data_IF_999837443751
#
_entry.id   IF_999837443751
#
_cell.length_a   1.000
_cell.length_b   1.000
_cell.length_c   1.000
_cell.angle_alpha   90.00
_cell.angle_beta   90.00
_cell.angle_gamma   90.00
#
_symmetry.space_group_name_H-M   'P 1'
#
loop_
_entity.id
_entity.type
_entity.pdbx_description
1 polymer ?
#
# COMPACT_ATOMS: atom_id res chain seq x y z
N UNK A 1 25.17 2.52 3.09
CA UNK A 1 24.47 3.17 1.98
C UNK A 1 23.46 2.11 1.42
N UNK A 2 23.41 0.56 1.24
CA UNK A 2 22.38 0.14 0.65
C UNK A 2 20.61 -0.67 1.99
N UNK A 3 21.32 -1.01 3.23
CA UNK A 3 20.45 -0.52 4.07
C UNK A 3 19.39 0.31 4.36
N UNK A 4 20.03 1.90 4.09
CA UNK A 4 19.20 3.02 4.00
C UNK A 4 18.99 3.29 2.58
N UNK A 5 18.55 2.78 1.57
CA UNK A 5 18.24 3.12 0.72
C UNK A 5 16.63 1.98 0.52
N UNK A 6 17.05 0.79 1.27
CA UNK A 6 16.04 -0.18 1.57
C UNK A 6 15.21 0.04 2.44
N UNK A 7 15.38 0.99 3.73
CA UNK A 7 14.88 1.76 5.15
C UNK A 7 14.02 2.42 4.44
N UNK A 8 14.78 3.58 3.61
CA UNK A 8 13.44 4.49 3.17
C UNK A 8 12.59 4.26 1.81
N UNK A 9 12.92 3.22 0.97
CA UNK A 9 11.50 2.54 0.50
C UNK A 9 10.28 1.95 0.98
N UNK A 10 10.59 1.39 2.20
CA UNK A 10 9.54 0.44 3.03
C UNK A 10 9.06 1.57 3.71
N UNK A 11 9.68 2.23 4.47
CA UNK A 11 9.82 3.65 4.90
C UNK A 11 8.01 4.56 4.02
N UNK A 12 8.86 4.81 2.94
CA UNK A 12 7.83 5.60 1.93
C UNK A 12 6.90 4.85 1.66
N UNK A 13 6.89 3.65 1.03
CA UNK A 13 5.73 2.64 1.35
C UNK A 13 5.17 2.31 1.90
N UNK A 14 5.28 2.45 3.34
CA UNK A 14 4.41 2.29 4.90
C UNK A 14 3.23 3.70 4.85
N UNK A 15 4.24 4.57 5.08
CA UNK A 15 3.63 6.28 5.09
C UNK A 15 2.77 6.47 3.88
N UNK A 16 2.50 5.95 2.67
CA UNK A 16 1.60 6.32 1.34
C UNK A 16 0.85 5.19 1.60
N UNK A 17 0.80 3.69 2.23
CA UNK A 17 -0.05 2.85 2.26
C UNK A 17 -1.04 3.35 3.43
N UNK A 18 -0.13 4.07 4.58
CA UNK A 18 -0.67 4.51 5.73
C UNK A 18 -1.98 5.67 5.46
N UNK A 19 -1.85 6.60 4.51
CA UNK A 19 -2.42 7.76 3.96
C UNK A 19 -3.26 7.57 3.00
N UNK A 20 -3.01 6.38 1.93
CA UNK A 20 -4.27 5.47 1.29
C UNK A 20 -5.14 4.89 2.52
N UNK A 21 -4.85 3.82 3.48
CA UNK A 21 -6.05 3.46 4.53
C UNK A 21 -6.62 4.77 5.38
N UNK A 22 -6.13 5.44 5.42
CA UNK A 22 -6.38 6.63 6.12
C UNK A 22 -8.00 7.63 5.37
N UNK A 23 -7.13 7.46 3.97
CA UNK A 23 -8.16 8.10 2.90
C UNK A 23 -9.58 7.18 3.01
N UNK A 24 -9.24 6.01 2.65
CA UNK A 24 -9.88 4.81 2.98
C UNK A 24 -10.92 5.00 4.17
N UNK A 25 -10.45 5.22 5.46
CA UNK A 25 -11.17 5.11 6.80
C UNK A 25 -12.11 6.38 6.54
N UNK A 26 -11.31 7.65 6.47
CA UNK A 26 -12.31 9.01 5.96
C UNK A 26 -13.38 9.08 4.91
N UNK A 27 -13.40 7.77 4.45
CA UNK A 27 -14.47 7.98 3.51
C UNK A 27 -14.39 8.40 1.96
N UNK A 28 -13.23 9.17 1.74
CA UNK A 28 -12.77 10.36 0.85
C UNK A 28 -12.19 9.78 -0.37
N UNK A 29 -11.96 8.38 -0.59
CA UNK A 29 -11.76 7.72 -1.74
C UNK A 29 -12.11 7.97 -2.81
N UNK A 30 -13.55 8.53 -3.20
CA UNK A 30 -14.34 8.60 -4.26
C UNK A 30 -14.10 10.19 -4.47
N UNK A 31 -13.69 10.88 -3.24
CA UNK A 31 -14.22 12.95 -3.60
C UNK A 31 -13.20 13.10 -4.86
N UNK A 32 -13.43 14.37 -5.16
CA UNK A 32 -12.88 14.74 -6.40
C UNK A 32 -11.50 15.72 -6.50
N UNK A 33 -11.38 16.17 -5.53
CA UNK A 33 -10.50 17.06 -5.23
C UNK A 33 -8.89 15.89 -4.42
N UNK A 34 -9.70 15.17 -3.23
CA UNK A 34 -8.69 14.54 -2.46
C UNK A 34 -8.41 12.93 -2.51
N UNK A 35 -9.34 12.15 -3.93
CA UNK A 35 -9.94 11.26 -3.83
C UNK A 35 -9.37 10.43 -5.20
N UNK A 36 -9.36 9.42 -5.32
CA UNK A 36 -8.81 8.41 -6.59
C UNK A 36 -9.77 8.84 -7.81
N UNK A 37 -9.37 8.40 -9.20
CA UNK A 37 -10.36 8.07 -10.29
C UNK A 37 -11.30 6.86 -10.60
N UNK A 38 -12.55 6.93 -10.02
CA UNK A 38 -13.22 5.98 -9.50
C UNK A 38 -14.07 5.94 -10.59
N UNK A 39 -14.77 4.94 -10.87
CA UNK A 39 -15.90 4.98 -11.87
C UNK A 39 -17.03 5.59 -12.02
N UNK A 40 -17.73 6.32 -12.47
CA UNK A 40 -19.16 7.63 -12.09
C UNK A 40 -20.16 6.81 -11.84
N UNK A 41 -20.40 5.18 -11.91
CA UNK A 41 -21.32 4.52 -11.19
C UNK A 41 -20.92 3.94 -9.90
N UNK A 42 -19.62 3.85 -9.33
CA UNK A 42 -19.22 4.18 -8.21
C UNK A 42 -19.30 5.32 -7.06
N UNK A 43 -19.82 6.43 -7.84
CA UNK A 43 -19.61 7.92 -7.49
C UNK A 43 -20.64 8.11 -7.11
N UNK A 44 -21.65 7.48 -7.67
CA UNK A 44 -23.07 7.59 -7.52
C UNK A 44 -23.95 6.67 -6.60
N UNK A 45 -23.42 5.75 -6.41
CA UNK A 45 -23.78 4.56 -5.45
C UNK A 45 -23.24 4.69 -4.12
N UNK A 46 -24.45 4.87 -2.88
CA UNK A 46 -23.42 5.36 -1.73
C UNK A 46 -23.29 4.16 -0.95
N UNK A 47 -24.06 2.70 -1.23
CA UNK A 47 -23.29 1.99 -1.05
C UNK A 47 -21.84 1.20 -1.71
N UNK A 48 -22.16 1.26 -2.91
CA UNK A 48 -20.64 1.01 -3.86
C UNK A 48 -19.65 1.73 -3.34
N UNK A 49 -19.83 3.13 -2.97
CA UNK A 49 -18.74 4.30 -2.34
C UNK A 49 -18.09 3.90 -0.54
N UNK A 50 -19.10 3.00 -0.55
CA UNK A 50 -18.83 2.84 0.92
C UNK A 50 -17.98 1.50 0.93
N UNK A 51 -18.13 0.28 -0.20
CA UNK A 51 -17.65 -0.84 -0.25
C UNK A 51 -16.43 -0.45 -0.85
N UNK A 52 -15.85 0.33 -1.63
CA UNK A 52 -14.96 1.15 -2.15
C UNK A 52 -13.73 1.26 -0.80
N UNK A 53 -14.12 2.26 -0.19
CA UNK A 53 -13.66 2.93 0.65
C UNK A 53 -13.33 1.84 1.92
N UNK A 54 -14.02 1.11 2.23
CA UNK A 54 -13.72 -0.08 3.39
C UNK A 54 -12.45 -1.24 2.53
N UNK A 55 -12.62 -1.58 1.21
CA UNK A 55 -11.30 -2.04 0.51
C UNK A 55 -10.50 -1.20 0.79
N UNK A 56 -9.94 -0.04 0.05
CA UNK A 56 -8.96 0.52 0.33
C UNK A 56 -8.53 0.66 2.14
N UNK A 57 -9.52 0.91 2.99
CA UNK A 57 -8.85 0.58 4.33
C UNK A 57 -8.48 -0.10 4.87
N UNK A 58 -9.02 -1.52 4.50
CA UNK A 58 -8.14 -2.79 4.90
C UNK A 58 -6.79 -3.37 4.56
N UNK A 59 -6.99 -2.90 2.80
CA UNK A 59 -6.32 -3.36 2.03
C UNK A 59 -4.72 -2.77 2.40
N UNK A 60 -5.09 -1.62 2.27
CA UNK A 60 -3.81 -0.62 2.69
C UNK A 60 -3.49 -0.44 3.59
N UNK A 61 -4.24 -0.42 4.97
CA UNK A 61 -3.54 -0.93 6.02
C UNK A 61 -2.95 -2.25 6.14
N UNK A 62 -3.17 -3.24 5.63
CA UNK A 62 -2.25 -4.75 5.68
C UNK A 62 -1.13 -4.10 4.74
N UNK A 63 -1.03 -3.26 3.94
CA UNK A 63 0.06 -3.04 3.02
C UNK A 63 0.77 -2.10 3.93
N UNK A 64 0.51 -1.45 4.61
CA UNK A 64 0.92 -0.41 5.61
C UNK A 64 2.05 -1.10 6.66
N UNK A 65 1.28 -2.49 7.08
CA UNK A 65 1.67 -3.18 8.26
C UNK A 65 3.31 -4.02 7.79
N UNK A 66 2.75 -4.74 6.79
CA UNK A 66 3.79 -5.59 5.36
C UNK A 66 4.85 -4.42 5.46
N UNK A 67 4.51 -2.90 5.19
CA UNK A 67 5.93 -2.41 4.71
C UNK A 67 6.64 -1.84 5.79
N UNK A 68 6.08 -1.76 7.21
CA UNK A 68 6.58 -1.27 8.66
C UNK A 68 7.42 -2.71 9.25
N UNK A 69 7.41 -3.99 8.83
CA UNK A 69 7.96 -5.06 9.17
C UNK A 69 9.32 -5.37 9.18
N UNK A 70 9.67 -5.07 7.93
CA UNK A 70 11.14 -5.02 7.71
C UNK A 70 12.38 -4.04 8.22
N UNK A 71 11.54 -2.57 8.43
CA UNK A 71 12.05 -2.00 8.99
C UNK A 71 12.98 -2.09 10.02
N UNK A 72 12.18 -2.93 11.42
CA UNK A 72 12.97 -3.11 12.21
C UNK A 72 14.19 -3.82 12.67
N UNK A 73 14.30 -5.18 12.00
CA UNK A 73 15.49 -5.71 11.63
C UNK A 73 16.01 -4.76 10.14
N UNK A 74 16.63 -4.18 9.81
CA UNK A 74 17.04 -3.04 9.02
C UNK A 74 17.78 -1.89 9.65
N UNK A 75 16.47 -1.06 10.44
CA UNK A 75 16.59 -0.23 11.57
C UNK A 75 17.48 -0.68 12.32
N UNK A 76 18.25 -2.00 13.27
CA UNK A 76 18.87 -2.19 13.92
C UNK A 76 20.05 -2.35 13.24
N UNK A 77 20.10 -2.88 12.22
CA UNK A 77 21.55 -3.25 11.65
C UNK A 77 22.53 -1.88 11.12
N UNK A 78 20.93 -0.80 10.34
CA UNK A 78 21.88 0.64 10.63
C UNK A 78 22.70 1.50 12.16
N UNK A 79 21.43 0.83 12.70
CA UNK A 79 22.25 1.67 14.21
C UNK A 79 23.42 0.71 14.73
N UNK A 80 23.77 -0.21 13.87
CA UNK A 80 24.66 -1.22 14.51
C UNK A 80 26.16 -1.03 13.57
N UNK A 81 26.34 0.25 13.37
CA UNK A 81 27.16 0.23 12.24
C UNK A 81 27.44 0.17 11.19
N UNK A 82 26.63 -0.80 10.75
CA UNK A 82 26.00 -1.08 9.39
C UNK A 82 27.25 -2.11 8.71
N UNK A 83 28.09 -2.68 9.57
CA UNK A 83 28.98 -3.45 9.38
C UNK A 83 28.45 -5.02 8.91
N UNK A 84 27.65 -5.36 8.66
CA UNK A 84 27.14 -6.20 7.80
C UNK A 84 26.62 -5.91 6.70
N UNK A 85 27.26 -6.93 5.25
CA UNK A 85 26.87 -6.55 4.07
C UNK A 85 25.62 -7.68 3.86
N UNK A 86 24.77 -6.80 2.94
CA UNK A 86 23.56 -7.53 2.33
C UNK A 86 24.21 -8.36 1.27
N UNK A 87 23.50 -9.55 1.49
CA UNK A 87 23.81 -10.95 0.76
C UNK A 87 22.86 -10.89 -0.53
N UNK A 88 23.32 -10.91 -2.42
CA UNK A 88 22.40 -10.72 -3.62
C UNK A 88 21.22 -11.42 -3.16
N UNK A 89 21.04 -12.43 -2.10
CA UNK A 89 20.01 -13.61 -2.03
C UNK A 89 19.08 -12.43 -1.08
N UNK A 90 19.43 -11.82 -0.05
CA UNK A 90 19.09 -11.08 0.47
C UNK A 90 18.33 -9.67 0.03
N UNK A 91 19.08 -9.26 -0.87
CA UNK A 91 18.31 -8.24 -1.77
C UNK A 91 17.45 -8.53 -2.34
N UNK A 92 17.53 -9.54 -3.48
CA UNK A 92 16.55 -10.25 -3.98
C UNK A 92 15.05 -10.41 -3.55
N UNK A 93 15.34 -11.28 -2.07
CA UNK A 93 14.19 -11.73 -1.64
C UNK A 93 13.50 -10.25 -0.59
N UNK A 94 14.35 -9.30 -0.32
CA UNK A 94 13.55 -8.19 -0.26
C UNK A 94 12.65 -7.38 -1.43
N UNK A 95 13.39 -7.65 -2.39
CA UNK A 95 12.83 -7.20 -3.66
C UNK A 95 11.95 -7.62 -4.24
N UNK A 96 11.33 -8.56 -3.89
CA UNK A 96 10.61 -9.30 -4.04
C UNK A 96 9.36 -9.35 -2.94
N UNK A 97 9.22 -9.05 -1.75
CA UNK A 97 8.62 -8.75 -0.46
C UNK A 97 8.35 -7.56 -1.05
N UNK A 98 8.68 -6.64 -1.21
CA UNK A 98 8.61 -5.25 -1.38
C UNK A 98 7.40 -5.30 -2.67
N UNK A 99 7.90 -6.03 -3.62
CA UNK A 99 6.75 -5.84 -4.99
C UNK A 99 5.53 -6.78 -4.55
N UNK A 100 5.20 -7.74 -3.49
CA UNK A 100 4.43 -8.33 -3.42
C UNK A 100 3.65 -7.36 -2.28
N UNK A 101 4.33 -6.54 -1.49
CA UNK A 101 3.30 -5.45 -0.67
C UNK A 101 2.74 -4.84 -1.67
N UNK A 102 3.20 -3.92 -2.58
CA UNK A 102 2.71 -3.05 -3.79
C UNK A 102 1.31 -3.53 -4.46
N UNK A 103 2.06 -5.09 -4.55
CA UNK A 103 0.46 -6.04 -5.39
C UNK A 103 -0.62 -5.89 -4.75
N UNK A 104 -0.44 -5.95 -3.20
CA UNK A 104 -1.60 -6.37 -1.97
C UNK A 104 -2.11 -4.62 -2.21
N UNK A 105 -1.08 -3.22 -2.07
CA UNK A 105 -1.78 -2.09 -1.74
C UNK A 105 -2.45 -1.82 -2.63
N UNK A 106 -2.65 -2.58 -4.20
CA UNK A 106 -2.61 -1.67 -5.71
C UNK A 106 -3.92 -2.55 -5.90
N UNK A 107 -4.05 -4.12 -5.34
CA UNK A 107 -5.31 -5.10 -5.37
C UNK A 107 -6.39 -3.67 -4.82
N UNK A 108 -6.79 -3.34 -3.85
CA UNK A 108 -8.23 -2.53 -3.72
C UNK A 108 -8.28 -0.93 -5.16
N UNK A 109 -7.52 -0.89 -6.05
CA UNK A 109 -7.82 0.47 -7.01
C UNK A 109 -7.94 -0.71 -8.04
N UNK A 110 -7.59 -1.42 -8.34
CA UNK A 110 -8.09 -2.76 -9.32
C UNK A 110 -9.35 -2.85 -9.52
N UNK A 111 -9.84 -3.63 -8.25
CA UNK A 111 -10.70 -4.44 -8.05
C UNK A 111 -11.87 -3.30 -8.11
N UNK A 112 -11.60 -1.89 -7.89
CA UNK A 112 -12.97 -0.48 -7.76
C UNK A 112 -13.20 -0.31 -9.07
N UNK A 113 -12.27 -0.24 -9.88
CA UNK A 113 -12.33 -0.19 -11.31
C UNK A 113 -13.46 -0.91 -11.72
N UNK A 114 -13.57 -2.33 -11.66
CA UNK A 114 -14.72 -3.18 -11.99
C UNK A 114 -16.03 -2.83 -11.09
N UNK A 115 -16.00 -2.46 -9.84
CA UNK A 115 -17.35 -2.67 -9.23
C UNK A 115 -18.15 -1.80 -9.46
N UNK A 116 -18.40 -1.08 -10.79
CA UNK A 116 -19.93 -0.63 -11.36
C UNK A 116 -19.84 -1.47 -13.01
N UNK A 117 -19.19 -2.10 -13.66
CA UNK A 117 -19.05 -2.78 -14.42
C UNK A 117 -20.49 -3.72 -14.63
N UNK A 118 -21.56 -3.40 -15.61
CA UNK A 118 -22.70 -4.27 -15.33
C UNK A 118 -22.62 -5.60 -16.34
N UNK A 119 -21.46 -5.62 -16.95
CA UNK A 119 -21.57 -6.80 -17.30
C UNK A 119 -20.59 -8.29 -16.48
N UNK A 120 -20.70 -7.78 -15.31
CA UNK A 120 -20.34 -8.58 -14.30
C UNK A 120 -21.69 -8.90 -12.95
N UNK A 121 -22.54 -8.51 -13.44
CA UNK A 121 -24.02 -8.82 -12.57
C UNK A 121 -24.60 -9.91 -13.35
#
# INVERSE_FOLDING_TARGET
MAYMFIFGCFLLLGVASSLAARTGYRGRVCDRSDGYEVPAAVKADPALRQRANSLVAFWCTGAAALSFAPLVPVGSVILSDGGKSVSTWGLAVLALYGLAVVVIGAYPFEKIKHLGDPSRR
#
